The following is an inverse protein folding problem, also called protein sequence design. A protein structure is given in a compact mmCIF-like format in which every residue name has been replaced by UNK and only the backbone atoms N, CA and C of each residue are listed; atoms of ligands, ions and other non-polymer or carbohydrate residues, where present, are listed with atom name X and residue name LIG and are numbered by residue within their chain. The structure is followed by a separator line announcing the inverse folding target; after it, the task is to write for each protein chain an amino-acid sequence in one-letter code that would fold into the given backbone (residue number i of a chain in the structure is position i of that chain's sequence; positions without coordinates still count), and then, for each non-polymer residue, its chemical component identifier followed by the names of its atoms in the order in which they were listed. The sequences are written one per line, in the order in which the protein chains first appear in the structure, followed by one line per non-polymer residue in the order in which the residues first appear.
data_IF_430006293429
#
_entry.id   IF_430006293429
#
_cell.length_a   1.000
_cell.length_b   1.000
_cell.length_c   1.000
_cell.angle_alpha   90.00
_cell.angle_beta   90.00
_cell.angle_gamma   90.00
#
_symmetry.space_group_name_H-M   'P 1'
#
loop_
_entity.id
_entity.type
_entity.pdbx_description
1 polymer ?
#
# COMPACT_ATOMS: atom_id res chain seq x y z
N UNK A 1 2.63 9.43 23.53
CA UNK A 1 1.43 9.16 23.42
C UNK A 1 1.08 8.39 21.96
N UNK A 2 0.77 7.08 22.37
CA UNK A 2 0.97 6.48 21.00
C UNK A 2 -0.46 6.67 19.80
N UNK A 3 -0.34 7.67 19.00
CA UNK A 3 -1.22 7.58 17.79
C UNK A 3 -1.30 6.40 17.33
N UNK A 4 -2.53 5.68 17.67
CA UNK A 4 -2.91 4.21 17.13
C UNK A 4 -4.19 4.58 16.24
N UNK A 5 -3.54 4.80 15.03
CA UNK A 5 -4.10 4.85 13.48
C UNK A 5 -5.37 4.02 13.75
N UNK A 6 -6.56 4.54 12.91
CA UNK A 6 -7.66 3.13 12.54
C UNK A 6 -6.74 2.58 11.76
N UNK A 7 -7.15 0.96 12.01
CA UNK A 7 -6.62 0.07 10.59
C UNK A 7 -7.01 0.33 9.40
N UNK A 8 -8.25 1.07 9.23
CA UNK A 8 -8.53 1.59 7.95
C UNK A 8 -7.83 3.03 7.25
N UNK A 9 -6.84 3.47 8.44
CA UNK A 9 -6.26 4.76 7.71
C UNK A 9 -4.36 4.38 7.55
N UNK A 10 -4.67 3.21 7.70
CA UNK A 10 -3.77 2.55 7.84
C UNK A 10 -3.66 2.13 6.05
N UNK A 11 -4.44 1.21 6.03
CA UNK A 11 -4.88 0.26 5.02
C UNK A 11 -5.09 1.58 3.70
N UNK A 12 -5.86 2.92 4.12
CA UNK A 12 -5.80 3.46 3.09
C UNK A 12 -4.57 4.48 2.17
N UNK A 13 -3.55 4.76 3.52
CA UNK A 13 -3.06 5.34 3.22
C UNK A 13 -1.67 4.21 2.58
N UNK A 14 -1.38 3.05 3.05
CA UNK A 14 -0.87 1.93 1.52
C UNK A 14 -1.37 1.53 0.30
N UNK A 15 -2.86 1.46 0.25
CA UNK A 15 -3.42 1.56 -0.99
C UNK A 15 -3.11 2.97 -1.84
N UNK A 16 -3.25 4.43 -1.25
CA UNK A 16 -2.52 4.87 -2.13
C UNK A 16 -1.29 5.15 -2.27
N UNK A 17 -0.33 4.31 -1.98
CA UNK A 17 1.50 4.30 -1.66
C UNK A 17 1.37 3.47 -2.79
N UNK A 18 0.61 2.39 -2.79
CA UNK A 18 0.64 1.16 -4.01
C UNK A 18 0.53 1.83 -5.46
N UNK A 19 -0.64 2.86 -5.67
CA UNK A 19 -0.90 3.31 -7.12
C UNK A 19 0.15 4.23 -7.04
N UNK A 20 0.48 5.24 -6.39
CA UNK A 20 1.54 5.79 -6.25
C UNK A 20 2.94 5.13 -7.03
N UNK A 21 3.30 4.19 -6.85
CA UNK A 21 4.26 3.29 -6.50
C UNK A 21 3.85 2.59 -8.65
N UNK A 22 2.65 2.34 -8.64
CA UNK A 22 2.48 1.48 -10.16
C UNK A 22 2.77 2.55 -11.18
N UNK A 23 2.42 3.72 -10.88
CA UNK A 23 2.11 4.78 -12.16
C UNK A 23 3.64 5.09 -12.00
N UNK A 24 4.37 4.96 -11.51
CA UNK A 24 5.63 5.93 -11.22
C UNK A 24 6.84 3.89 -12.02
N UNK A 25 6.23 3.24 -11.94
CA UNK A 25 6.87 2.02 -12.80
C UNK A 25 6.38 1.79 -13.98
N UNK A 26 4.62 2.22 -14.10
CA UNK A 26 4.63 2.72 -16.22
C UNK A 26 5.04 3.55 -16.34
N UNK A 27 5.47 4.51 -15.71
CA UNK A 27 6.51 5.20 -16.61
C UNK A 27 8.15 4.99 -16.89
N UNK A 28 8.59 4.34 -15.84
CA UNK A 28 9.83 3.64 -16.15
C UNK A 28 10.16 2.92 -17.15
N UNK A 29 9.15 1.96 -17.64
CA UNK A 29 9.28 0.87 -17.95
C UNK A 29 9.07 0.96 -19.51
N UNK A 30 8.22 2.51 -19.62
CA UNK A 30 8.36 3.25 -21.10
C UNK A 30 9.60 3.88 -21.48
N UNK A 31 10.64 4.05 -20.50
CA UNK A 31 12.30 4.63 -20.82
C UNK A 31 13.09 3.39 -20.53
N UNK A 32 13.03 2.14 -20.73
CA UNK A 32 13.84 0.75 -20.83
C UNK A 32 14.65 1.22 -21.93
N UNK A 33 15.54 1.00 -21.53
CA UNK A 33 16.76 0.28 -21.12
C UNK A 33 17.10 2.09 -19.75
N UNK A 34 16.82 2.86 -20.17
CA UNK A 34 17.97 3.92 -19.35
C UNK A 34 17.55 4.20 -17.35
N UNK A 35 16.02 3.36 -17.60
CA UNK A 35 15.95 3.72 -15.98
C UNK A 35 15.60 2.34 -15.16
N UNK A 36 16.45 0.91 -15.93
CA UNK A 36 15.97 -0.31 -15.56
C UNK A 36 16.60 -0.14 -13.77
N UNK A 37 17.35 0.04 -13.41
CA UNK A 37 17.67 0.04 -12.11
C UNK A 37 16.94 0.59 -10.98
N UNK A 38 16.24 1.91 -11.65
CA UNK A 38 15.27 2.49 -10.69
C UNK A 38 13.72 1.72 -10.49
N UNK A 39 13.69 0.78 -12.32
CA UNK A 39 12.40 0.16 -11.95
C UNK A 39 12.49 -1.05 -11.59
N UNK A 40 13.56 -1.68 -10.87
CA UNK A 40 13.91 -3.09 -10.46
C UNK A 40 13.41 -2.52 -8.66
N UNK A 41 14.52 -1.62 -8.40
CA UNK A 41 13.82 -0.77 -7.20
C UNK A 41 12.24 -0.23 -7.03
N UNK A 42 11.30 0.07 -7.57
CA UNK A 42 10.24 0.56 -7.82
C UNK A 42 9.49 -0.48 -7.51
N UNK A 43 9.28 -1.75 -8.49
CA UNK A 43 9.18 -2.77 -8.10
C UNK A 43 9.25 -3.52 -7.24
N UNK A 44 10.27 -3.71 -6.35
CA UNK A 44 10.38 -4.15 -4.54
C UNK A 44 9.77 -3.15 -4.49
N UNK A 45 9.85 -2.00 -3.89
CA UNK A 45 8.98 -1.33 -3.26
C UNK A 45 7.17 -1.16 -3.14
N UNK A 46 6.96 -1.80 -4.64
CA UNK A 46 5.49 -2.21 -4.62
C UNK A 46 5.25 -3.36 -4.47
N UNK A 47 5.79 -4.61 -4.15
CA UNK A 47 5.97 -5.92 -3.74
C UNK A 47 5.91 -5.84 -2.54
N UNK A 48 6.58 -5.62 -1.39
CA UNK A 48 6.91 -4.59 0.14
C UNK A 48 5.44 -4.23 0.44
N UNK A 49 5.00 -2.97 0.11
CA UNK A 49 3.70 -2.68 0.19
C UNK A 49 2.55 -3.67 0.05
N UNK A 50 2.23 -4.41 -0.83
CA UNK A 50 1.50 -5.57 -0.49
C UNK A 50 1.35 -6.56 0.10
N UNK A 51 2.69 -7.21 1.04
CA UNK A 51 2.97 -7.55 1.86
C UNK A 51 2.50 -7.20 3.11
N UNK A 52 2.56 -5.91 3.11
CA UNK A 52 2.52 -5.16 4.15
C UNK A 52 0.97 -5.13 4.59
N UNK A 53 0.48 -4.77 3.27
CA UNK A 53 -1.25 -5.16 3.41
C UNK A 53 -1.85 -6.10 3.42
N UNK A 54 -1.36 -7.50 3.10
CA UNK A 54 -1.92 -8.49 3.22
C UNK A 54 -1.87 -8.79 4.91
N UNK A 55 -0.88 -8.78 5.60
CA UNK A 55 -0.62 -8.99 6.99
C UNK A 55 -1.49 -8.17 7.69
N UNK A 56 -1.50 -6.59 6.92
CA UNK A 56 -2.49 -5.91 8.09
C UNK A 56 -3.59 -6.23 8.27
N UNK A 57 -4.24 -6.71 6.82
CA UNK A 57 -5.52 -7.39 6.82
C UNK A 57 -5.80 -8.33 7.78
N UNK A 58 -4.78 -9.50 7.98
CA UNK A 58 -5.13 -10.37 8.37
C UNK A 58 -4.61 -10.51 10.12
N UNK A 59 -4.09 -9.54 10.50
CA UNK A 59 -3.83 -8.94 11.51
C UNK A 59 -5.35 -7.91 12.03
N UNK A 60 -5.80 -7.78 11.33
CA UNK A 60 -7.05 -6.35 11.77
C UNK A 60 -7.87 -7.32 12.64
N UNK A 61 -8.09 -6.88 13.93
CA UNK A 61 -9.21 -7.15 14.88
C UNK A 61 -10.21 -5.83 14.41
N UNK A 62 -11.39 -6.69 13.74
CA UNK A 62 -12.27 -5.74 12.97
C UNK A 62 -13.24 -5.28 14.54
N UNK A 63 -13.43 -3.90 14.84
CA UNK A 63 -14.05 -3.21 15.71
C UNK A 63 -15.09 -3.65 14.67
N UNK A 64 -15.90 -4.34 14.47
CA UNK A 64 -17.38 -3.80 13.88
C UNK A 64 -18.11 -3.25 14.58
N UNK A 65 -17.92 -1.65 14.94
CA UNK A 65 -19.02 -0.69 15.45
C UNK A 65 -20.19 -1.20 14.19
N UNK A 66 -21.73 -2.50 14.79
CA UNK A 66 -22.49 -2.14 14.33
C UNK A 66 -23.28 -0.77 14.51
N UNK A 67 -23.48 0.46 13.96
CA UNK A 67 -23.70 2.01 13.74
C UNK A 67 -25.15 1.20 13.66
N UNK A 68 -25.85 0.47 14.97
CA UNK A 68 -27.70 0.86 15.16
C UNK A 68 -28.10 1.58 13.83
N UNK A 69 -28.41 0.05 13.39
CA UNK A 69 -29.69 0.69 12.81
C UNK A 69 -30.66 -0.13 13.18
N UNK A 70 -31.61 0.72 13.65
CA UNK A 70 -33.02 1.04 14.26
C UNK A 70 -33.66 -0.87 14.22
#
# INVERSE_FOLDING_TARGET
MNIKLPGIDIINALDYRMKCLQSKVAKAIEKIPEESEDLQTLVSNLIEAGEVRVTIKRNATYLVVEENQQ
#
